data_IF_080648901317
#
_entry.id   IF_080648901317
#
_cell.length_a   1.000
_cell.length_b   1.000
_cell.length_c   1.000
_cell.angle_alpha   90.00
_cell.angle_beta   90.00
_cell.angle_gamma   90.00
#
_symmetry.space_group_name_H-M   'P 1'
#
loop_
_entity.id
_entity.type
_entity.pdbx_description
1 polymer ?
#
# COMPACT_ATOMS: atom_id res chain seq x y z
N UNK A 1 -11.05 1.81 3.76
CA UNK A 1 -10.92 1.29 5.17
C UNK A 1 -9.63 1.63 5.62
N UNK A 2 -8.74 1.91 6.42
CA UNK A 2 -7.59 2.91 6.73
C UNK A 2 -7.65 2.01 8.04
N UNK A 3 -6.87 1.21 8.14
CA UNK A 3 -6.39 0.73 10.02
C UNK A 3 -4.85 1.08 10.26
N UNK A 4 -4.39 1.79 11.31
CA UNK A 4 -3.42 2.40 12.01
C UNK A 4 -3.25 1.56 13.33
N UNK A 5 -2.08 1.12 13.46
CA UNK A 5 -1.78 0.14 14.48
C UNK A 5 -0.43 0.48 14.83
N UNK A 6 0.21 1.42 13.82
CA UNK A 6 1.65 2.26 14.83
C UNK A 6 1.90 2.17 16.31
N UNK A 7 2.81 2.17 16.62
CA UNK A 7 3.71 2.34 18.08
C UNK A 7 2.38 1.45 19.21
N UNK A 8 1.93 0.66 18.65
CA UNK A 8 1.43 -0.48 19.41
C UNK A 8 2.14 -1.30 19.81
N UNK A 9 2.12 -2.45 21.12
CA UNK A 9 2.68 -3.64 21.10
C UNK A 9 2.15 -4.94 20.53
N UNK A 10 1.66 -4.48 19.31
CA UNK A 10 1.40 -5.81 18.66
C UNK A 10 2.63 -6.51 18.06
N UNK A 11 2.59 -8.30 19.26
CA UNK A 11 3.72 -9.29 18.81
C UNK A 11 2.78 -9.99 17.69
N UNK A 12 1.67 -9.79 17.14
CA UNK A 12 1.10 -10.67 15.86
C UNK A 12 -0.17 -10.19 15.20
N UNK A 13 -0.22 -9.90 14.78
CA UNK A 13 -1.99 -9.53 13.43
C UNK A 13 -2.66 -10.46 13.77
N UNK A 14 -4.33 -10.05 14.29
CA UNK A 14 -4.91 -11.53 15.05
C UNK A 14 -5.61 -11.69 13.48
N UNK A 15 -5.95 -12.92 13.31
CA UNK A 15 -6.48 -13.74 12.05
C UNK A 15 -7.78 -12.92 11.62
N UNK A 16 -8.67 -12.27 12.77
CA UNK A 16 -9.85 -11.42 12.52
C UNK A 16 -9.80 -10.18 11.79
N UNK A 17 -8.32 -9.80 11.01
CA UNK A 17 -7.93 -8.87 9.87
C UNK A 17 -8.20 -9.08 8.54
N UNK A 18 -8.75 -10.69 8.45
CA UNK A 18 -8.37 -11.18 7.43
C UNK A 18 -10.31 -11.18 7.06
N UNK A 19 -10.82 -10.82 8.09
CA UNK A 19 -12.37 -10.57 7.49
C UNK A 19 -12.49 -9.23 7.02
N UNK A 20 -11.25 -8.38 7.28
CA UNK A 20 -11.81 -6.84 6.47
C UNK A 20 -10.89 -6.88 5.05
N UNK A 21 -12.47 -7.38 3.94
CA UNK A 21 -12.40 -7.15 3.03
C UNK A 21 -12.29 -6.30 2.35
N UNK A 22 -12.36 -5.18 3.09
CA UNK A 22 -12.89 -3.43 2.06
C UNK A 22 -11.18 -2.48 2.80
N UNK A 23 -10.67 -3.78 3.97
CA UNK A 23 -9.16 -2.65 3.83
C UNK A 23 -7.80 -2.57 2.95
N UNK A 24 -8.01 -0.83 3.16
CA UNK A 24 -7.22 -0.63 1.77
C UNK A 24 -5.19 0.07 2.44
N UNK A 25 -5.26 0.20 3.52
CA UNK A 25 -4.27 0.65 3.90
C UNK A 25 -4.18 0.10 5.37
N UNK A 26 -2.89 -0.74 5.94
CA UNK A 26 -2.78 -0.66 7.01
C UNK A 26 -1.70 -0.29 7.16
N UNK A 27 -1.14 -0.06 8.68
CA UNK A 27 -0.06 0.58 9.55
C UNK A 27 0.42 -0.03 10.20
N UNK A 28 1.31 -0.59 10.29
CA UNK A 28 1.54 -1.49 12.24
C UNK A 28 3.46 -1.03 11.86
N UNK A 29 3.51 0.25 11.88
CA UNK A 29 4.88 0.70 12.38
C UNK A 29 5.25 1.09 13.58
N UNK A 30 6.58 1.05 13.78
CA UNK A 30 6.88 0.91 15.37
C UNK A 30 6.44 -0.64 15.74
N UNK A 31 5.93 -1.48 15.42
CA UNK A 31 5.01 -2.60 16.31
C UNK A 31 6.05 -3.69 16.60
N UNK A 32 5.83 -4.33 17.56
CA UNK A 32 6.96 -5.70 17.85
C UNK A 32 6.50 -6.96 16.76
N UNK A 33 5.61 -6.77 16.32
CA UNK A 33 5.00 -7.67 14.73
C UNK A 33 6.12 -8.78 14.39
N UNK A 34 5.82 -9.84 14.51
CA UNK A 34 7.32 -11.07 13.90
C UNK A 34 6.47 -11.62 12.54
N UNK A 35 5.13 -11.86 12.48
CA UNK A 35 4.62 -12.87 11.80
C UNK A 35 2.86 -12.20 11.10
N UNK A 36 2.34 -12.17 10.10
CA UNK A 36 1.43 -11.47 9.26
C UNK A 36 0.47 -12.80 8.68
N UNK A 37 -0.47 -13.43 9.33
CA UNK A 37 -1.43 -14.49 8.73
C UNK A 37 -1.11 -14.80 7.13
N UNK A 38 -0.75 -16.07 6.80
CA UNK A 38 -0.61 -16.48 5.47
C UNK A 38 -1.57 -15.56 4.17
N UNK A 39 -2.72 -15.68 4.60
CA UNK A 39 -3.92 -15.32 3.52
C UNK A 39 -4.50 -13.93 3.92
N UNK A 40 -3.63 -13.27 4.51
CA UNK A 40 -3.78 -11.72 4.90
C UNK A 40 -4.02 -10.50 3.16
N UNK A 41 -2.96 -11.46 2.58
CA UNK A 41 -3.01 -10.28 1.17
C UNK A 41 -4.52 -11.34 0.09
N UNK A 42 -4.28 -12.49 0.29
CA UNK A 42 -5.84 -13.28 -0.09
C UNK A 42 -6.67 -12.95 0.08
N UNK A 43 -7.08 -12.34 1.38
CA UNK A 43 -8.73 -12.04 1.87
C UNK A 43 -8.74 -10.27 2.26
N UNK A 44 -7.62 -9.83 1.59
CA UNK A 44 -7.61 -8.19 2.29
C UNK A 44 -7.30 -8.06 0.67
N UNK A 45 -8.49 -7.91 -0.92
CA UNK A 45 -8.12 -8.24 -1.88
C UNK A 45 -8.06 -6.28 -2.15
N UNK A 46 -8.34 -5.45 -1.29
CA UNK A 46 -8.43 -4.24 -1.26
C UNK A 46 -6.99 -3.46 -0.73
N UNK A 47 -6.34 -4.17 -0.03
CA UNK A 47 -5.62 -3.95 0.60
C UNK A 47 -4.52 -3.36 -0.69
N UNK A 48 -3.57 -2.05 -0.66
CA UNK A 48 -2.77 -1.61 -1.63
C UNK A 48 -1.65 -0.82 -0.95
N UNK A 49 -1.81 -0.28 0.49
CA UNK A 49 -1.08 -0.06 0.92
C UNK A 49 -0.91 -0.45 2.90
N UNK A 50 0.26 -0.73 2.66
CA UNK A 50 1.25 -1.45 4.38
C UNK A 50 2.55 -1.20 4.30
N UNK A 51 1.83 -0.04 5.37
CA UNK A 51 3.41 0.08 6.64
C UNK A 51 3.85 -0.68 7.36
N UNK A 52 5.17 -1.09 7.53
CA UNK A 52 6.06 -2.41 8.31
C UNK A 52 7.47 -1.48 8.35
N UNK A 53 7.06 -0.41 9.05
CA UNK A 53 8.37 0.05 9.05
C UNK A 53 8.85 0.17 11.21
N UNK A 54 10.18 -0.14 10.76
CA UNK A 54 10.82 -0.55 12.13
C UNK A 54 10.01 -1.59 13.00
N UNK A 55 9.54 -2.79 11.88
CA UNK A 55 9.17 -4.28 12.53
C UNK A 55 10.13 -5.10 12.65
N UNK A 56 9.74 -6.09 12.58
CA UNK A 56 10.57 -7.38 12.44
C UNK A 56 10.59 -8.26 11.86
N UNK A 57 9.12 -7.53 10.96
CA UNK A 57 9.21 -8.50 9.35
C UNK A 57 9.89 -8.19 8.12
N UNK A 58 10.56 -9.05 7.66
CA UNK A 58 11.23 -8.84 6.57
C UNK A 58 10.44 -8.98 5.49
N UNK A 59 10.82 -8.42 3.73
CA UNK A 59 10.11 -8.75 2.67
C UNK A 59 10.01 -10.25 2.17
N UNK A 60 11.30 -10.97 2.44
CA UNK A 60 11.46 -12.06 1.98
C UNK A 60 9.98 -13.27 2.88
N UNK A 61 9.78 -12.93 4.26
CA UNK A 61 8.85 -13.25 4.89
C UNK A 61 7.37 -13.30 4.57
N UNK A 62 6.88 -11.59 3.86
CA UNK A 62 5.98 -11.43 3.11
C UNK A 62 5.82 -12.28 1.68
N UNK A 63 6.99 -12.81 1.12
CA UNK A 63 6.86 -13.36 -0.51
C UNK A 63 6.31 -14.95 -0.01
N UNK A 64 6.63 -15.02 1.09
CA UNK A 64 6.01 -16.06 1.89
C UNK A 64 4.42 -16.68 2.02
N UNK A 65 3.75 -15.38 1.44
CA UNK A 65 2.39 -15.50 2.18
C UNK A 65 1.70 -15.52 0.64
N UNK A 66 0.36 -16.09 1.32
CA UNK A 66 -0.69 -15.99 0.07
C UNK A 66 -1.59 -15.06 -0.50
N UNK A 67 -0.86 -14.58 -1.77
CA UNK A 67 -1.88 -13.72 -3.07
C UNK A 67 -0.49 -12.29 -2.35
N UNK A 68 0.40 -12.84 -2.05
CA UNK A 68 1.76 -11.52 -1.93
C UNK A 68 1.67 -10.91 -3.20
N UNK A 69 2.33 -11.74 -4.74
CA UNK A 69 2.08 -11.29 -5.82
C UNK A 69 0.96 -9.98 -6.24
N UNK A 70 -0.40 -10.52 -5.97
CA UNK A 70 -1.56 -9.81 -6.54
C UNK A 70 -1.12 -8.20 -5.61
N UNK A 71 -1.26 -8.57 -4.34
CA UNK A 71 -1.17 -7.57 -3.41
C UNK A 71 0.11 -6.41 -3.97
N UNK A 72 1.16 -7.02 -4.20
CA UNK A 72 2.68 -6.20 -4.68
C UNK A 72 2.06 -5.44 -6.21
N UNK A 73 1.68 -6.29 -7.03
CA UNK A 73 1.22 -5.40 -8.34
C UNK A 73 0.23 -4.64 -7.80
N UNK A 74 -1.22 -4.94 -6.92
CA UNK A 74 -1.97 -3.78 -6.66
C UNK A 74 -1.12 -2.54 -5.83
N UNK A 75 0.12 -2.76 -5.28
CA UNK A 75 0.93 -1.37 -4.68
C UNK A 75 1.79 -0.92 -5.43
N UNK A 76 2.02 -1.43 -6.44
CA UNK A 76 2.83 -0.76 -8.13
C UNK A 76 2.17 -0.22 -8.46
N UNK A 77 0.82 -0.62 -9.30
CA UNK A 77 0.19 -0.17 -9.99
C UNK A 77 -0.64 1.32 -9.37
N UNK A 78 -0.67 1.52 -7.77
CA UNK A 78 -1.16 2.38 -7.31
C UNK A 78 0.13 3.46 -7.22
N UNK A 79 1.07 3.20 -6.99
CA UNK A 79 2.25 4.02 -6.99
C UNK A 79 2.36 4.58 -8.20
N UNK A 80 2.59 3.47 -9.33
CA UNK A 80 2.88 4.63 -10.68
C UNK A 80 1.50 5.15 -11.00
N UNK A 81 0.17 4.82 -11.01
CA UNK A 81 -0.60 5.88 -11.13
C UNK A 81 -0.99 7.49 -10.34
N UNK A 82 0.14 7.22 -9.43
CA UNK A 82 0.72 8.69 -8.52
C UNK A 82 1.46 9.34 -9.13
N UNK A 83 2.42 8.31 -9.71
CA UNK A 83 3.25 9.49 -10.41
C UNK A 83 2.77 9.68 -11.73
N UNK A 84 2.06 9.32 -12.33
CA UNK A 84 1.79 9.49 -13.89
C UNK A 84 0.47 10.65 -13.52
N UNK A 85 -0.57 11.07 -12.33
CA UNK A 85 -1.22 12.07 -12.33
C UNK A 85 0.09 13.19 -12.13
N UNK A 86 0.78 13.22 -11.69
CA UNK A 86 2.05 14.56 -11.14
C UNK A 86 2.49 14.42 -12.83
N UNK A 87 2.64 13.90 -13.91
CA UNK A 87 3.41 14.53 -14.69
C UNK A 87 2.49 15.07 -15.59
N UNK A 88 0.87 15.26 -15.69
CA UNK A 88 0.07 15.72 -16.30
C UNK A 88 -0.12 17.11 -15.58
N UNK A 89 0.28 17.99 -15.24
CA UNK A 89 0.57 19.23 -14.71
C UNK A 89 1.35 19.93 -14.89
N UNK A 90 2.62 19.92 -16.06
CA UNK A 90 3.77 20.81 -15.67
C UNK A 90 4.49 20.77 -17.17
N UNK A 91 3.25 20.18 -18.27
CA UNK A 91 3.80 20.54 -19.95
C UNK A 91 2.90 20.69 -20.54
N UNK A 92 1.52 21.79 -20.97
CA UNK A 92 1.21 22.36 -21.61
C UNK A 92 1.34 23.69 -22.12
N UNK A 93 2.12 24.17 -22.96
CA UNK A 93 2.47 25.58 -23.41
C UNK A 93 1.06 26.10 -24.64
N UNK A 94 0.96 27.26 -24.41
CA UNK A 94 0.38 27.87 -25.07
C UNK A 94 0.71 29.09 -26.04
N UNK A 95 1.96 28.58 -26.54
CA UNK A 95 2.21 29.79 -27.83
C UNK A 95 1.00 29.93 -28.50
N UNK A 96 0.68 30.97 -28.92
CA UNK A 96 -0.58 31.18 -29.12
C UNK A 96 -0.99 32.52 -29.58
N UNK A 97 -0.25 33.15 -30.34
CA UNK A 97 -1.19 34.12 -31.00
C UNK A 97 -1.14 35.59 -30.78
N UNK A 98 -0.43 36.77 -31.00
CA UNK A 98 -1.03 37.87 -31.61
C UNK A 98 -0.41 38.16 -32.91
N UNK A 99 -1.13 38.06 -33.94
CA UNK A 99 -0.98 38.70 -35.27
C UNK A 99 -2.04 39.80 -35.64
N UNK A 100 -1.89 40.64 -36.11
CA UNK A 100 -2.67 41.96 -36.27
C UNK A 100 -2.50 42.95 -35.49
N UNK A 101 -2.10 44.43 -36.34
CA UNK A 101 -2.29 44.98 -37.47
C UNK A 101 -1.72 46.28 -37.39
#
# INVERSE_FOLDING_TARGET
MEADLSANILSELPETFTKLRNLKTLELNNTGVKTLPSVLFKMCLQLSTLGLHNTEITVESLRQLEGWDEFDERRRTKHQKQLDFRVVGSGEFDEGADKSW
#
